data_IF_180935090089
#
_entry.id   IF_180935090089
#
_cell.length_a   1.000
_cell.length_b   1.000
_cell.length_c   1.000
_cell.angle_alpha   90.00
_cell.angle_beta   90.00
_cell.angle_gamma   90.00
#
_symmetry.space_group_name_H-M   'P 1'
#
loop_
_entity.id
_entity.type
_entity.pdbx_description
1 polymer ?
#
# COMPACT_ATOMS: atom_id res chain seq x y z
N UNK A 1 -21.02 -6.82 10.92
CA UNK A 1 -20.91 -5.55 11.44
C UNK A 1 -19.64 -5.57 11.63
N UNK A 2 -19.02 -4.08 11.51
CA UNK A 2 -18.92 -2.96 11.77
C UNK A 2 -18.69 -1.79 11.07
N UNK A 3 -18.11 -1.92 9.44
CA UNK A 3 -17.82 -0.80 9.17
C UNK A 3 -19.36 0.19 8.83
N UNK A 4 -19.65 -0.18 8.52
CA UNK A 4 -21.36 0.53 8.68
C UNK A 4 -21.74 0.59 9.75
N UNK A 5 -21.84 0.34 10.88
CA UNK A 5 -21.96 0.76 12.71
C UNK A 5 -20.71 1.65 12.80
N UNK A 6 -19.85 2.07 12.21
CA UNK A 6 -18.67 3.09 12.86
C UNK A 6 -19.20 4.11 12.12
N UNK A 7 -19.50 3.71 10.83
CA UNK A 7 -20.00 5.03 9.87
C UNK A 7 -21.31 5.94 10.48
N UNK A 8 -22.49 4.95 10.86
CA UNK A 8 -23.36 5.23 11.93
C UNK A 8 -23.51 6.04 12.87
N UNK A 9 -22.61 5.61 13.99
CA UNK A 9 -21.86 5.86 15.09
C UNK A 9 -21.55 7.42 14.85
N UNK A 10 -20.61 7.25 13.94
CA UNK A 10 -20.04 8.84 13.58
C UNK A 10 -20.32 9.95 13.17
N UNK A 11 -21.87 9.92 12.59
CA UNK A 11 -23.02 10.56 11.97
C UNK A 11 -22.25 11.50 10.42
N UNK A 12 -21.09 10.70 10.08
CA UNK A 12 -20.84 11.36 9.00
C UNK A 12 -21.19 10.81 7.85
N UNK A 13 -21.81 12.39 7.60
CA UNK A 13 -22.31 12.63 5.76
C UNK A 13 -21.67 12.30 4.69
N UNK A 14 -21.95 12.04 3.83
CA UNK A 14 -21.05 11.84 2.91
C UNK A 14 -20.36 13.10 1.99
N UNK A 15 -20.73 14.38 2.59
CA UNK A 15 -20.69 15.83 2.29
C UNK A 15 -19.77 16.10 2.88
N UNK A 16 -19.18 15.79 3.95
CA UNK A 16 -17.81 16.93 4.87
C UNK A 16 -16.80 16.77 4.98
N UNK A 17 -16.20 16.11 3.64
CA UNK A 17 -14.45 15.58 3.71
C UNK A 17 -13.65 17.45 3.02
N UNK A 18 -13.95 18.35 3.56
CA UNK A 18 -12.53 19.26 2.95
C UNK A 18 -11.63 19.10 4.19
N UNK A 19 -11.26 17.75 4.78
CA UNK A 19 -10.42 17.34 5.86
C UNK A 19 -8.83 17.52 5.07
N UNK A 20 -9.12 17.79 4.36
CA UNK A 20 -7.62 18.80 2.99
C UNK A 20 -7.70 20.07 3.67
N UNK A 21 -8.26 20.66 4.51
CA UNK A 21 -7.86 22.11 4.88
C UNK A 21 -7.45 22.06 6.07
N UNK A 22 -8.55 21.22 6.96
CA UNK A 22 -7.78 21.13 8.44
C UNK A 22 -6.33 20.30 8.49
N UNK A 23 -6.05 19.62 7.68
CA UNK A 23 -4.73 18.65 7.66
C UNK A 23 -3.46 19.90 7.21
N UNK A 24 -4.01 20.26 6.17
CA UNK A 24 -3.16 21.72 5.82
C UNK A 24 -2.83 22.41 7.03
N UNK A 25 -3.67 22.98 7.88
CA UNK A 25 -3.69 23.80 9.04
C UNK A 25 -2.85 23.32 10.05
N UNK A 26 -2.93 22.02 10.51
CA UNK A 26 -2.59 20.91 11.31
C UNK A 26 -1.33 20.86 11.05
N UNK A 27 -0.48 20.61 9.53
CA UNK A 27 0.98 20.19 9.63
C UNK A 27 1.82 21.20 9.91
N UNK A 28 2.75 20.82 11.44
CA UNK A 28 3.71 21.51 11.85
C UNK A 28 4.64 20.85 10.12
N UNK A 29 4.88 21.93 9.75
CA UNK A 29 6.32 21.59 8.50
C UNK A 29 6.97 20.26 8.18
N UNK A 30 6.09 19.20 7.55
CA UNK A 30 6.47 18.14 7.34
C UNK A 30 7.34 18.41 5.96
N UNK A 31 7.93 19.44 5.28
CA UNK A 31 8.63 19.69 3.98
C UNK A 31 10.24 19.06 4.22
N UNK A 32 10.63 18.74 5.35
CA UNK A 32 11.98 18.22 5.69
C UNK A 32 11.40 17.47 6.56
N UNK A 33 11.77 15.64 6.10
CA UNK A 33 12.16 15.04 6.86
C UNK A 33 11.40 13.45 6.31
N UNK A 34 10.24 13.15 5.44
CA UNK A 34 9.84 11.96 5.01
C UNK A 34 10.39 11.33 3.63
N UNK A 35 11.50 11.22 3.61
CA UNK A 35 12.35 10.11 3.29
C UNK A 35 11.82 8.78 3.33
N UNK A 36 10.99 8.19 2.20
CA UNK A 36 10.84 6.63 2.54
C UNK A 36 11.75 6.49 2.08
N UNK A 37 12.61 5.52 3.47
CA UNK A 37 14.27 5.04 2.62
C UNK A 37 13.87 3.76 2.49
N UNK A 38 14.27 3.60 0.31
CA UNK A 38 14.17 3.00 -0.08
C UNK A 38 14.45 1.40 -0.20
N UNK A 39 14.79 1.42 1.29
CA UNK A 39 15.37 -0.32 1.92
C UNK A 39 14.44 -1.08 2.70
N UNK A 40 13.67 -1.26 2.34
CA UNK A 40 13.13 -2.73 2.53
C UNK A 40 12.74 -3.72 1.83
N UNK A 41 13.68 -4.31 0.91
CA UNK A 41 14.07 -5.09 -0.29
C UNK A 41 13.67 -6.67 0.70
N UNK A 42 14.56 -7.04 1.15
CA UNK A 42 14.60 -8.37 2.29
C UNK A 42 13.50 -8.90 2.50
N UNK A 43 12.37 -7.83 2.87
CA UNK A 43 11.03 -8.26 3.35
C UNK A 43 9.90 -8.68 2.21
N UNK A 44 10.28 -7.72 1.26
CA UNK A 44 9.05 -7.63 0.03
C UNK A 44 9.78 -9.18 -0.44
N UNK A 45 11.12 -9.29 -0.47
CA UNK A 45 11.82 -10.42 -1.26
C UNK A 45 11.16 -12.11 -0.76
N UNK A 46 10.94 -11.56 0.57
CA UNK A 46 10.09 -13.07 1.87
C UNK A 46 8.91 -13.67 1.11
N UNK A 47 8.32 -12.13 1.12
CA UNK A 47 6.78 -12.11 1.05
C UNK A 47 6.54 -12.61 -0.62
N UNK A 48 7.21 -12.20 -1.62
CA UNK A 48 7.68 -12.69 -3.05
C UNK A 48 7.91 -14.78 -2.84
N UNK A 49 8.86 -15.05 -2.51
CA UNK A 49 9.26 -16.43 -2.44
C UNK A 49 8.28 -16.70 -1.86
N UNK A 50 7.66 -16.86 -0.66
CA UNK A 50 6.18 -17.49 -0.12
C UNK A 50 4.88 -17.39 -1.16
N UNK A 51 4.99 -16.58 -1.70
CA UNK A 51 3.49 -16.87 -2.85
C UNK A 51 4.50 -17.60 -3.85
N UNK A 52 5.28 -17.26 -4.63
CA UNK A 52 6.02 -18.35 -5.56
C UNK A 52 6.02 -19.64 -5.16
N UNK A 53 6.23 -19.79 -3.95
CA UNK A 53 6.41 -21.63 -3.27
C UNK A 53 5.19 -22.06 -4.04
N UNK A 54 3.91 -21.62 -4.15
CA UNK A 54 2.66 -21.91 -4.07
C UNK A 54 1.96 -22.11 -5.42
N UNK A 55 3.29 -20.92 -6.34
CA UNK A 55 2.66 -21.48 -7.84
C UNK A 55 3.21 -21.90 -8.81
N UNK A 56 4.06 -23.19 -8.12
CA UNK A 56 4.41 -24.36 -8.51
C UNK A 56 5.25 -24.17 -10.10
N UNK A 57 6.21 -22.59 -10.68
CA UNK A 57 6.55 -22.89 -11.49
C UNK A 57 8.30 -23.05 -11.27
N UNK A 58 8.30 -23.33 -12.40
CA UNK A 58 10.45 -23.74 -12.68
C UNK A 58 10.97 -22.66 -11.86
N UNK A 59 12.06 -22.76 -10.82
CA UNK A 59 12.88 -21.77 -10.25
C UNK A 59 13.15 -21.19 -10.88
N UNK A 60 14.35 -21.30 -12.54
CA UNK A 60 13.99 -20.18 -13.38
C UNK A 60 13.46 -19.62 -13.64
N UNK A 61 11.62 -19.36 -13.89
CA UNK A 61 10.83 -18.49 -13.88
C UNK A 61 10.70 -17.81 -12.84
N UNK A 62 10.59 -18.08 -11.77
CA UNK A 62 10.81 -17.68 -9.92
C UNK A 62 11.31 -16.32 -10.01
N UNK A 63 12.94 -16.67 -10.25
CA UNK A 63 13.77 -15.56 -10.17
C UNK A 63 13.51 -14.11 -11.66
N UNK A 64 12.69 -14.54 -12.52
CA UNK A 64 12.28 -13.56 -13.69
C UNK A 64 11.38 -13.09 -12.61
N UNK A 65 10.28 -13.83 -12.17
CA UNK A 65 9.22 -13.62 -11.76
C UNK A 65 9.20 -11.64 -10.49
N UNK A 66 10.17 -12.61 -9.51
CA UNK A 66 11.00 -12.08 -8.56
C UNK A 66 11.38 -10.58 -8.91
N UNK A 67 12.49 -10.60 -10.07
CA UNK A 67 12.80 -9.38 -10.43
C UNK A 67 11.87 -8.24 -10.85
N UNK A 68 11.02 -8.97 -11.58
CA UNK A 68 9.80 -7.90 -12.29
C UNK A 68 9.13 -7.64 -11.21
N UNK A 69 8.73 -7.94 -10.40
CA UNK A 69 7.64 -7.89 -9.10
C UNK A 69 8.20 -6.70 -7.93
N UNK A 70 9.98 -6.86 -7.86
CA UNK A 70 10.18 -5.94 -6.95
C UNK A 70 10.53 -4.68 -7.61
N UNK A 71 10.54 -5.18 -8.70
CA UNK A 71 10.70 -3.52 -9.33
C UNK A 71 9.84 -2.75 -9.64
N UNK A 72 8.41 -3.18 -10.31
CA UNK A 72 7.44 -2.54 -10.15
C UNK A 72 6.45 -2.29 -8.80
N UNK A 73 6.72 -2.79 -7.65
CA UNK A 73 6.63 -2.52 -6.52
C UNK A 73 7.43 -1.25 -6.43
N UNK A 74 9.03 -1.36 -6.03
CA UNK A 74 9.60 0.12 -5.78
C UNK A 74 9.17 1.07 -6.65
N UNK A 75 9.02 0.92 -7.96
CA UNK A 75 8.07 2.16 -8.74
C UNK A 75 7.54 2.92 -8.26
N UNK A 76 6.13 1.99 -7.86
CA UNK A 76 5.03 2.51 -7.18
C UNK A 76 4.60 2.56 -6.21
N UNK A 77 6.03 2.36 -5.07
CA UNK A 77 5.77 2.62 -4.14
C UNK A 77 6.10 3.90 -2.96
N UNK A 78 6.23 4.88 -3.59
CA UNK A 78 6.52 6.64 -2.90
C UNK A 78 5.81 7.35 -3.09
N UNK A 79 4.82 6.98 -4.16
CA UNK A 79 3.58 7.55 -5.07
C UNK A 79 2.57 7.11 -3.83
N UNK A 80 2.64 5.69 -4.08
CA UNK A 80 0.92 5.21 -3.66
C UNK A 80 1.00 5.05 -1.90
N UNK A 81 2.43 5.40 -1.35
CA UNK A 81 2.46 5.36 0.14
C UNK A 81 1.82 6.81 0.87
N UNK A 82 2.39 7.70 -0.31
CA UNK A 82 2.31 9.03 -0.03
C UNK A 82 0.66 8.99 -0.25
N UNK A 83 0.15 8.55 -1.15
CA UNK A 83 -1.67 9.10 -1.94
C UNK A 83 -1.89 8.52 -0.94
N UNK A 84 -2.21 7.23 0.24
CA UNK A 84 -2.55 6.64 1.16
C UNK A 84 -2.40 7.13 2.37
N UNK A 85 -1.46 7.87 2.87
CA UNK A 85 -1.10 7.99 4.35
C UNK A 85 -1.91 9.41 4.38
N UNK A 86 -1.43 10.67 3.67
CA UNK A 86 -2.23 11.93 4.34
C UNK A 86 -3.90 12.26 4.52
N UNK A 87 -4.24 11.27 3.39
CA UNK A 87 -6.20 11.08 3.68
C UNK A 87 -6.52 10.80 4.89
N UNK A 88 -5.18 9.37 5.58
CA UNK A 88 -5.54 8.27 6.19
C UNK A 88 -5.36 8.74 7.41
N UNK A 89 -4.54 9.31 7.52
CA UNK A 89 -3.62 9.81 9.07
C UNK A 89 -4.86 11.56 9.04
N UNK A 90 -4.67 12.19 7.96
CA UNK A 90 -6.04 13.62 8.39
C UNK A 90 -7.28 13.22 8.89
N UNK A 91 -7.49 11.65 8.25
CA UNK A 91 -9.29 11.31 8.57
C UNK A 91 -9.23 10.75 9.95
N UNK A 92 -8.41 10.02 10.85
CA UNK A 92 -8.02 9.76 11.52
C UNK A 92 -7.86 10.49 13.19
N UNK A 93 -6.82 11.52 12.47
CA UNK A 93 -6.24 12.82 13.70
C UNK A 93 -7.81 13.54 14.16
N UNK A 94 -9.10 13.77 12.81
CA UNK A 94 -9.97 14.46 12.64
C UNK A 94 -11.12 13.94 13.40
N UNK A 95 -11.46 12.53 13.59
CA UNK A 95 -12.30 11.79 14.30
C UNK A 95 -12.07 11.90 15.64
N UNK A 96 -10.58 11.84 16.01
CA UNK A 96 -10.55 11.56 17.64
C UNK A 96 -10.71 12.90 18.32
N UNK A 97 -10.01 14.04 17.51
CA UNK A 97 -10.02 15.72 18.24
C UNK A 97 -11.46 16.24 17.99
N UNK A 98 -12.75 15.10 17.74
CA UNK A 98 -14.23 15.70 17.49
C UNK A 98 -14.10 15.33 18.95
N UNK A 99 -13.87 14.09 19.27
CA UNK A 99 -14.46 13.23 20.48
C UNK A 99 -13.52 13.36 22.09
N UNK A 100 -12.86 14.81 22.14
CA UNK A 100 -12.33 15.64 22.93
C UNK A 100 -11.38 14.22 24.44
N UNK A 101 -10.91 13.15 23.80
CA UNK A 101 -10.53 12.07 24.46
C UNK A 101 -9.10 11.98 24.22
N UNK A 102 -8.45 12.82 23.77
CA UNK A 102 -6.95 12.42 22.76
C UNK A 102 -6.17 11.35 22.93
N UNK A 103 -5.91 11.00 24.58
CA UNK A 103 -4.75 10.34 25.18
C UNK A 103 -5.54 8.42 25.67
N UNK A 104 -6.96 8.31 25.36
CA UNK A 104 -7.51 7.20 25.30
C UNK A 104 -7.86 6.57 24.74
N UNK A 105 -7.46 7.54 23.36
CA UNK A 105 -8.64 7.42 21.62
C UNK A 105 -6.95 6.63 20.70
N UNK A 106 -5.86 7.33 21.71
CA UNK A 106 -4.36 7.14 20.20
C UNK A 106 -4.88 5.78 19.36
N UNK A 107 -4.61 3.95 20.67
CA UNK A 107 -4.51 3.16 19.81
C UNK A 107 -5.63 3.04 19.28
N UNK A 108 -7.11 3.20 18.78
CA UNK A 108 -8.20 3.63 18.33
C UNK A 108 -8.02 4.44 17.15
N UNK A 109 -7.02 5.61 17.13
CA UNK A 109 -6.48 6.59 15.88
C UNK A 109 -5.91 5.71 15.42
N UNK A 110 -4.67 4.61 15.92
CA UNK A 110 -4.03 3.63 15.07
C UNK A 110 -4.83 3.08 14.13
N UNK A 111 -5.23 2.02 14.75
CA UNK A 111 -6.12 1.34 14.24
C UNK A 111 -6.67 1.43 13.42
N UNK A 112 -8.20 3.09 13.18
CA UNK A 112 -8.06 3.64 12.30
C UNK A 112 -7.63 4.20 10.96
N UNK A 113 -6.49 4.83 10.99
CA UNK A 113 -5.99 4.86 10.18
C UNK A 113 -5.41 3.67 9.35
N UNK A 114 -4.72 2.32 9.81
CA UNK A 114 -4.29 1.27 9.63
C UNK A 114 -5.62 0.71 8.57
N UNK A 115 -6.69 0.67 9.35
CA UNK A 115 -8.23 -0.18 8.06
C UNK A 115 -8.68 0.70 7.01
N UNK A 116 -7.84 2.48 7.25
CA UNK A 116 -8.10 3.38 5.80
C UNK A 116 -6.80 3.21 4.96
N UNK A 117 -5.80 2.97 5.07
CA UNK A 117 -4.62 2.25 4.32
C UNK A 117 -4.98 1.03 3.79
N UNK A 118 -5.31 0.24 4.68
CA UNK A 118 -5.09 -1.01 3.96
C UNK A 118 -6.59 -0.77 2.83
N UNK A 119 -7.69 -0.08 3.20
CA UNK A 119 -8.76 -0.25 2.34
C UNK A 119 -8.38 0.75 0.74
N UNK A 120 -7.25 1.59 1.11
CA UNK A 120 -7.41 2.80 -0.05
C UNK A 120 -5.82 2.21 -0.14
N UNK A 121 -5.23 1.44 -0.11
CA UNK A 121 -3.75 1.34 -1.33
C UNK A 121 -4.15 0.53 -2.12
N UNK A 122 -4.87 -0.96 -2.23
CA UNK A 122 -5.72 -1.33 -3.39
C UNK A 122 -5.76 -0.61 -4.48
N UNK A 123 -7.50 0.39 -3.73
CA UNK A 123 -7.57 1.72 -5.25
C UNK A 123 -6.91 2.47 -5.92
N UNK A 124 -5.47 2.56 -4.99
CA UNK A 124 -4.35 4.08 -5.43
C UNK A 124 -3.89 3.17 -6.79
N UNK A 125 -3.21 2.08 -6.20
CA UNK A 125 -1.98 1.11 -6.93
C UNK A 125 -1.80 0.11 -7.62
N UNK A 126 -3.20 -0.38 -7.18
CA UNK A 126 -3.11 -1.86 -7.56
C UNK A 126 -3.21 -2.42 -9.02
N UNK A 127 -4.07 -1.48 -9.86
CA UNK A 127 -4.29 -1.54 -11.31
C UNK A 127 -2.62 -1.12 -12.07
N UNK A 128 -1.86 0.11 -11.24
CA UNK A 128 -0.73 0.37 -11.96
C UNK A 128 0.83 -0.65 -11.69
N UNK A 129 0.80 -1.22 -10.51
CA UNK A 129 1.34 -2.44 -10.16
C UNK A 129 0.92 -4.00 -10.78
N UNK A 130 -0.27 -3.97 -11.28
CA UNK A 130 -0.66 -5.38 -12.18
C UNK A 130 0.20 -4.78 -13.72
N UNK A 131 -0.15 -3.54 -14.22
CA UNK A 131 0.52 -3.43 -15.60
C UNK A 131 1.90 -2.98 -15.58
N UNK A 132 2.47 -2.62 -14.69
CA UNK A 132 4.14 -2.75 -14.50
C UNK A 132 5.04 -4.21 -14.16
N UNK A 133 4.35 -5.27 -13.48
CA UNK A 133 4.68 -6.14 -13.88
C UNK A 133 4.39 -7.24 -14.89
N UNK A 134 3.12 -6.91 -15.59
CA UNK A 134 2.82 -7.50 -17.37
C UNK A 134 3.95 -7.16 -17.91
N UNK A 135 4.73 -5.62 -17.85
CA UNK A 135 5.19 -4.76 -18.98
C UNK A 135 6.67 -5.54 -18.26
N UNK A 136 6.97 -5.16 -17.43
CA UNK A 136 8.63 -5.89 -16.71
C UNK A 136 8.79 -7.51 -17.15
N UNK A 137 7.76 -8.31 -17.06
CA UNK A 137 7.53 -9.71 -17.21
C UNK A 137 7.80 -9.98 -18.53
N UNK A 138 6.81 -9.02 -19.71
CA UNK A 138 6.96 -9.41 -21.09
C UNK A 138 8.65 -8.60 -21.59
N UNK A 139 9.03 -8.09 -21.01
CA UNK A 139 10.67 -7.43 -21.30
C UNK A 139 11.14 -8.32 -20.89
N UNK A 140 11.62 -8.65 -19.87
CA UNK A 140 12.33 -9.56 -19.33
C UNK A 140 12.15 -10.74 -20.19
N UNK A 141 11.08 -11.61 -20.60
CA UNK A 141 10.81 -12.87 -21.61
C UNK A 141 10.82 -12.51 -23.39
N UNK A 142 10.79 -11.28 -23.83
CA UNK A 142 10.91 -10.91 -25.02
C UNK A 142 11.79 -11.78 -25.79
N UNK A 143 13.02 -12.56 -25.71
CA UNK A 143 13.56 -13.51 -26.22
C UNK A 143 12.86 -15.12 -26.10
N UNK A 144 11.44 -14.45 -27.04
CA UNK A 144 10.53 -15.82 -26.89
C UNK A 144 10.98 -17.34 -27.24
N UNK A 145 12.22 -17.51 -28.08
CA UNK A 145 12.44 -18.51 -28.75
C UNK A 145 12.37 -19.89 -28.05
N UNK A 146 12.60 -19.77 -26.62
CA UNK A 146 13.04 -20.70 -25.49
C UNK A 146 11.70 -21.33 -24.86
N UNK A 147 10.59 -20.96 -25.03
CA UNK A 147 9.17 -20.75 -24.74
C UNK A 147 8.39 -22.03 -24.61
N UNK A 148 8.30 -23.06 -24.76
CA UNK A 148 7.41 -24.47 -25.19
C UNK A 148 5.85 -24.04 -24.68
N UNK A 149 5.47 -22.96 -23.82
CA UNK A 149 4.32 -22.67 -23.30
C UNK A 149 3.88 -20.76 -23.67
N UNK A 150 2.82 -21.25 -23.72
CA UNK A 150 2.21 -19.54 -23.83
C UNK A 150 2.59 -18.56 -22.40
N UNK A 151 2.86 -17.47 -23.56
CA UNK A 151 3.25 -16.46 -22.52
C UNK A 151 2.74 -15.59 -21.93
N UNK A 152 1.82 -15.42 -22.80
CA UNK A 152 0.39 -14.41 -22.12
C UNK A 152 -0.20 -15.09 -21.20
N UNK A 153 -0.51 -16.37 -21.14
CA UNK A 153 -1.27 -17.03 -19.68
C UNK A 153 -0.31 -17.13 -18.97
N UNK A 154 1.23 -17.33 -19.24
CA UNK A 154 1.97 -17.05 -17.68
C UNK A 154 2.74 -16.03 -17.12
N UNK A 155 2.07 -14.85 -18.16
CA UNK A 155 2.28 -13.40 -17.83
C UNK A 155 1.30 -13.33 -16.25
N UNK A 156 0.00 -13.76 -16.84
CA UNK A 156 -1.10 -13.15 -16.84
C UNK A 156 -1.62 -13.99 -14.82
N UNK A 157 -1.11 -15.60 -15.16
CA UNK A 157 -1.31 -16.16 -13.89
C UNK A 157 0.10 -15.59 -12.71
N UNK A 158 1.20 -15.22 -13.41
CA UNK A 158 2.04 -14.46 -12.37
C UNK A 158 1.90 -13.17 -11.67
N UNK A 159 1.46 -12.61 -13.17
CA UNK A 159 0.52 -11.28 -12.30
C UNK A 159 -0.40 -11.47 -11.43
N UNK A 160 -1.08 -12.08 -11.66
CA UNK A 160 -2.41 -12.33 -10.63
C UNK A 160 -2.15 -12.60 -9.15
N UNK A 161 -0.97 -13.78 -9.20
CA UNK A 161 -0.42 -14.22 -7.83
C UNK A 161 0.44 -12.88 -7.18
N UNK A 162 0.93 -12.55 -7.90
CA UNK A 162 2.21 -11.27 -7.18
C UNK A 162 1.61 -10.03 -6.90
N UNK A 163 0.13 -9.58 -7.53
CA UNK A 163 0.22 -8.18 -7.16
C UNK A 163 -0.29 -8.33 -5.86
N UNK A 164 -1.20 -8.92 -5.33
CA UNK A 164 -1.65 -9.06 -4.01
C UNK A 164 -0.74 -9.18 -2.73
N UNK A 165 0.42 -9.40 -3.22
CA UNK A 165 1.80 -9.42 -2.11
C UNK A 165 2.31 -7.78 -2.61
N UNK A 166 2.27 -7.39 -3.71
CA UNK A 166 2.86 -5.78 -4.05
C UNK A 166 2.22 -5.06 -3.16
N UNK A 167 0.64 -5.38 -3.09
CA UNK A 167 0.08 -4.38 -2.88
C UNK A 167 0.01 -4.26 -1.60
N UNK A 168 0.14 -5.49 -0.92
CA UNK A 168 -0.27 -5.90 1.12
C UNK A 168 1.43 -5.42 1.37
N UNK A 169 2.26 -5.17 0.53
CA UNK A 169 3.71 -4.58 1.31
C UNK A 169 3.43 -3.33 1.05
N UNK A 170 3.25 -2.31 -0.27
CA UNK A 170 3.36 -1.42 -0.28
C UNK A 170 2.25 -0.95 0.96
N UNK A 171 0.91 -1.29 1.63
CA UNK A 171 0.15 -0.95 2.40
C UNK A 171 1.09 -0.64 3.79
N UNK A 172 1.29 -2.04 3.88
CA UNK A 172 1.98 -2.73 5.72
C UNK A 172 3.59 -0.97 5.58
N UNK A 173 3.95 -0.96 4.53
CA UNK A 173 4.59 0.30 4.43
C UNK A 173 4.22 2.04 4.68
N UNK A 174 2.89 1.60 3.94
CA UNK A 174 2.00 3.26 4.17
C UNK A 174 1.89 3.20 5.57
N UNK A 175 1.39 1.83 6.47
CA UNK A 175 1.05 1.65 7.37
C UNK A 175 2.07 2.50 8.30
N UNK A 176 3.12 1.80 8.47
CA UNK A 176 4.72 1.81 8.85
C UNK A 176 4.67 3.38 8.91
N UNK A 177 4.56 4.19 7.84
CA UNK A 177 4.89 5.65 7.41
C UNK A 177 3.84 6.67 8.32
N UNK A 178 2.74 6.41 7.88
CA UNK A 178 1.28 6.98 8.57
C UNK A 178 1.37 6.97 9.85
N UNK A 179 1.59 5.88 10.65
CA UNK A 179 1.91 5.75 12.30
C UNK A 179 3.33 6.62 12.51
N UNK A 180 4.39 6.42 12.09
CA UNK A 180 5.28 7.92 12.25
C UNK A 180 4.89 9.43 11.72
N UNK A 181 3.72 9.42 10.97
CA UNK A 181 3.18 11.01 10.93
C UNK A 181 2.27 11.33 12.19
N UNK A 182 1.34 10.26 12.64
CA UNK A 182 0.76 10.52 13.38
C UNK A 182 1.11 10.71 14.77
N UNK A 183 2.00 10.20 15.08
CA UNK A 183 2.66 10.17 16.62
C UNK A 183 2.67 11.72 17.05
N UNK A 184 3.71 12.31 16.28
CA UNK A 184 3.54 13.68 16.96
C UNK A 184 2.68 14.56 17.42
N UNK A 185 1.52 14.10 16.65
CA UNK A 185 -0.10 14.71 16.82
C UNK A 185 -0.63 14.33 18.76
N UNK A 186 0.04 13.33 19.22
CA UNK A 186 -0.81 12.93 20.27
C UNK A 186 0.48 12.95 21.84
N UNK A 187 0.96 14.18 21.73
CA UNK A 187 2.41 14.25 22.39
C UNK A 187 1.63 16.07 22.86
#
# INVERSE_FOLDING_TARGET
>A
MEINKLFEVLKIRKEEIDASAIYRQLRPTASEGSKVQETESPDLIKEIDTALANYQASTHYQAVIKDAVVKATQDNLLESVNRAVDPSVSKAIYLINKDHAIDQLKPEAIKMMEELITSFTPMICRKAVEEDIESELRSLMKDKSLLKFSLDQFVEDATAVTTKVSVAYIAKMAIKEGTKVMYPHFK
#
